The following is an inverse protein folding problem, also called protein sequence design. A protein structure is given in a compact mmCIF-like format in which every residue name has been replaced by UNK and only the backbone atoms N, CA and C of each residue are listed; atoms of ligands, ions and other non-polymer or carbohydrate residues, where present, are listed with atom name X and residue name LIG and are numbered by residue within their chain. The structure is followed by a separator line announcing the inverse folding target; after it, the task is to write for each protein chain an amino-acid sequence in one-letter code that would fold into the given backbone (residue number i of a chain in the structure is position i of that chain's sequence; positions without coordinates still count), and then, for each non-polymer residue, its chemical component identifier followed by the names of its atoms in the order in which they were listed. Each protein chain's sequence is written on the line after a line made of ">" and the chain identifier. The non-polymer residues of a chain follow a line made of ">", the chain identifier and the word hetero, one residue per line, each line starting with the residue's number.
data_IF_059706264122
#
_entry.id   IF_059706264122
#
_cell.length_a   1.000
_cell.length_b   1.000
_cell.length_c   1.000
_cell.angle_alpha   90.00
_cell.angle_beta   90.00
_cell.angle_gamma   90.00
#
_symmetry.space_group_name_H-M   'P 1'
#
loop_
_entity.id
_entity.type
_entity.pdbx_description
1 polymer ?
#
# COMPACT_ATOMS: atom_id res chain seq x y z
N UNK A 1 -59.97 101.06 17.36
CA UNK A 1 -59.53 99.30 18.02
C UNK A 1 -60.62 98.10 17.51
N UNK A 2 -59.73 98.16 16.25
CA UNK A 2 -59.95 96.93 15.72
C UNK A 2 -59.37 95.58 16.16
N UNK A 3 -60.98 94.58 16.83
CA UNK A 3 -60.82 93.07 17.46
C UNK A 3 -60.72 92.21 16.39
N UNK A 4 -59.48 91.77 16.40
CA UNK A 4 -58.93 90.61 15.69
C UNK A 4 -60.08 89.70 15.63
N UNK A 5 -60.48 89.67 14.94
CA UNK A 5 -61.87 88.42 14.33
C UNK A 5 -61.41 87.07 15.08
N UNK A 6 -62.33 86.34 15.76
CA UNK A 6 -62.14 84.88 16.42
C UNK A 6 -62.01 84.22 15.30
N UNK A 7 -62.17 84.23 13.63
CA UNK A 7 -61.61 83.49 13.17
C UNK A 7 -60.10 83.54 12.22
N UNK A 8 -60.08 84.62 12.73
CA UNK A 8 -58.13 84.58 12.48
C UNK A 8 -57.17 83.80 13.01
N UNK A 9 -57.72 84.27 14.66
CA UNK A 9 -56.98 83.39 15.83
C UNK A 9 -57.48 82.43 15.40
N UNK A 10 -58.60 81.09 15.49
CA UNK A 10 -58.96 80.10 14.88
C UNK A 10 -57.86 79.62 13.33
N UNK A 11 -57.91 80.50 12.52
CA UNK A 11 -56.81 79.75 11.90
C UNK A 11 -55.41 79.68 11.99
N UNK A 12 -54.89 81.10 12.77
CA UNK A 12 -53.69 80.60 13.21
C UNK A 12 -53.17 79.57 14.53
N UNK A 13 -54.42 78.98 15.18
CA UNK A 13 -54.55 78.09 16.00
C UNK A 13 -53.98 77.04 14.61
N UNK A 14 -54.93 76.56 14.15
CA UNK A 14 -54.81 75.18 12.90
C UNK A 14 -53.77 75.56 12.26
N UNK A 15 -52.90 76.72 11.77
CA UNK A 15 -51.66 76.76 11.00
C UNK A 15 -50.19 76.31 11.84
N UNK A 16 -50.55 76.21 13.05
CA UNK A 16 -49.65 76.08 13.86
C UNK A 16 -49.54 74.65 14.09
N UNK A 17 -51.09 74.08 14.40
CA UNK A 17 -51.21 72.56 14.62
C UNK A 17 -50.60 71.95 13.72
N UNK A 18 -50.77 72.17 12.18
CA UNK A 18 -50.36 71.70 11.42
C UNK A 18 -48.87 71.71 11.28
N UNK A 19 -48.15 72.70 10.99
CA UNK A 19 -47.06 73.14 10.74
C UNK A 19 -46.28 71.71 12.00
N UNK A 20 -46.89 72.20 13.09
CA UNK A 20 -46.69 71.19 14.46
C UNK A 20 -46.22 69.56 13.89
N UNK A 21 -47.28 69.26 13.45
CA UNK A 21 -47.92 67.95 12.97
C UNK A 21 -46.47 67.40 11.19
N UNK A 22 -46.47 68.51 10.44
CA UNK A 22 -45.37 68.24 9.39
C UNK A 22 -43.79 68.47 10.29
N UNK A 23 -43.75 68.87 11.36
CA UNK A 23 -42.24 69.25 11.53
C UNK A 23 -42.24 67.77 12.34
N UNK A 24 -43.09 67.31 13.75
CA UNK A 24 -42.81 65.93 14.06
C UNK A 24 -42.55 65.33 12.67
N UNK A 25 -43.42 64.90 12.06
CA UNK A 25 -43.57 63.91 10.93
C UNK A 25 -41.71 63.73 10.19
N UNK A 26 -41.60 65.15 9.98
CA UNK A 26 -40.03 65.05 9.18
C UNK A 26 -38.99 64.38 10.05
N UNK A 27 -38.83 64.99 11.02
CA UNK A 27 -38.21 65.25 11.85
C UNK A 27 -38.23 63.42 12.36
N UNK A 28 -38.99 62.71 12.65
CA UNK A 28 -39.42 61.44 13.06
C UNK A 28 -39.04 60.66 11.56
N UNK A 29 -39.48 60.74 10.65
CA UNK A 29 -38.82 60.27 9.68
C UNK A 29 -37.29 60.23 9.14
N UNK A 30 -37.07 60.99 9.38
CA UNK A 30 -35.46 61.45 8.74
C UNK A 30 -34.57 60.97 10.39
N UNK A 31 -34.87 60.75 11.38
CA UNK A 31 -34.38 59.89 12.60
C UNK A 31 -34.88 58.51 12.08
N UNK A 32 -35.11 58.03 11.85
CA UNK A 32 -36.08 56.79 11.98
C UNK A 32 -35.27 56.43 10.76
N UNK A 33 -35.12 56.72 9.44
CA UNK A 33 -34.34 56.55 8.50
C UNK A 33 -33.08 56.16 8.54
N UNK A 34 -32.29 57.62 8.80
CA UNK A 34 -31.05 57.36 9.80
C UNK A 34 -30.49 55.89 10.64
N UNK A 35 -31.36 55.85 11.72
CA UNK A 35 -31.44 54.78 12.47
C UNK A 35 -31.55 53.16 11.88
N UNK A 36 -32.32 53.36 10.78
CA UNK A 36 -32.28 52.04 9.80
C UNK A 36 -31.04 51.69 9.24
N UNK A 37 -30.96 52.73 8.61
CA UNK A 37 -29.73 52.83 8.11
C UNK A 37 -28.28 52.71 8.28
N UNK A 38 -28.18 53.12 10.13
CA UNK A 38 -27.10 52.62 10.71
C UNK A 38 -26.99 51.02 11.22
N UNK A 39 -28.59 50.60 11.51
CA UNK A 39 -28.68 49.74 11.92
C UNK A 39 -28.24 48.57 10.87
N UNK A 40 -28.75 48.67 9.72
CA UNK A 40 -28.70 47.93 8.51
C UNK A 40 -27.41 48.08 8.22
N UNK A 41 -26.53 49.26 8.08
CA UNK A 41 -24.81 48.98 7.68
C UNK A 41 -24.01 48.22 9.16
N UNK A 42 -24.44 48.69 10.14
CA UNK A 42 -24.16 47.59 11.10
C UNK A 42 -24.14 45.89 11.03
N UNK A 43 -25.53 45.52 10.31
CA UNK A 43 -25.64 44.09 10.13
C UNK A 43 -24.76 44.43 8.82
N UNK A 44 -24.86 44.28 7.95
CA UNK A 44 -23.83 44.00 7.24
C UNK A 44 -22.48 43.62 6.74
N UNK A 45 -22.05 44.63 8.04
CA UNK A 45 -20.77 45.12 8.58
C UNK A 45 -20.74 43.49 9.81
N UNK A 46 -21.14 43.25 10.70
CA UNK A 46 -21.24 42.06 11.13
C UNK A 46 -21.14 41.01 10.50
N UNK A 47 -22.08 40.94 9.38
CA UNK A 47 -22.53 39.55 8.46
C UNK A 47 -21.03 39.47 7.17
N UNK A 48 -20.76 40.15 6.80
CA UNK A 48 -19.32 40.43 6.50
C UNK A 48 -18.24 40.00 7.02
N UNK A 49 -18.11 40.32 8.44
CA UNK A 49 -16.76 39.95 9.78
C UNK A 49 -17.14 38.42 9.90
N UNK A 50 -18.31 38.02 9.83
CA UNK A 50 -18.66 36.51 10.40
C UNK A 50 -18.11 35.54 9.26
N UNK A 51 -18.62 35.93 7.71
CA UNK A 51 -18.38 35.32 6.31
C UNK A 51 -16.71 35.21 6.45
N UNK A 52 -16.07 36.26 6.42
CA UNK A 52 -14.51 36.27 6.10
C UNK A 52 -13.80 35.43 7.60
N UNK A 53 -14.07 35.61 8.44
CA UNK A 53 -13.73 34.47 9.91
C UNK A 53 -14.31 33.15 8.93
N UNK A 54 -15.44 32.55 9.12
CA UNK A 54 -15.57 31.47 8.35
C UNK A 54 -14.92 30.83 7.42
N UNK A 55 -14.43 31.79 5.99
CA UNK A 55 -13.70 31.49 5.23
C UNK A 55 -12.38 31.48 6.06
N UNK A 56 -11.81 31.89 6.24
CA UNK A 56 -10.37 31.92 7.13
C UNK A 56 -10.22 30.98 7.90
N UNK A 57 -11.29 30.39 8.68
CA UNK A 57 -11.64 29.08 9.00
C UNK A 57 -11.39 27.79 7.74
N UNK A 58 -11.98 27.76 7.19
CA UNK A 58 -11.96 27.16 6.19
C UNK A 58 -10.77 26.12 5.02
N UNK A 59 -10.28 27.76 5.01
CA UNK A 59 -8.99 27.83 4.82
C UNK A 59 -8.30 27.20 5.15
N UNK A 60 -8.05 27.65 6.68
CA UNK A 60 -6.94 27.00 8.05
C UNK A 60 -7.09 25.78 7.99
N UNK A 61 -8.15 25.28 7.90
CA UNK A 61 -8.57 23.42 7.82
C UNK A 61 -8.19 23.11 6.99
N UNK A 62 -8.60 23.53 5.68
CA UNK A 62 -8.70 22.86 4.45
C UNK A 62 -6.85 22.75 4.60
N UNK A 63 -5.81 23.88 4.76
CA UNK A 63 -4.41 23.87 4.76
C UNK A 63 -3.97 22.96 5.85
N UNK A 64 -4.76 22.43 7.24
CA UNK A 64 -4.46 21.32 8.08
C UNK A 64 -4.83 20.45 7.38
N UNK A 65 -5.91 19.63 6.95
CA UNK A 65 -6.05 18.61 6.10
C UNK A 65 -5.05 18.31 5.08
N UNK A 66 -4.43 19.36 4.23
CA UNK A 66 -3.46 19.20 2.92
C UNK A 66 -2.31 18.80 3.35
N UNK A 67 -1.91 19.19 4.34
CA UNK A 67 -0.55 19.07 5.16
C UNK A 67 -0.43 17.71 5.71
N UNK A 68 -1.42 17.31 6.84
CA UNK A 68 -1.43 16.01 7.39
C UNK A 68 -1.62 15.08 6.27
N UNK A 69 -2.69 15.15 5.17
CA UNK A 69 -2.39 14.00 3.71
C UNK A 69 -1.23 14.16 2.83
N UNK A 70 0.00 15.08 3.02
CA UNK A 70 0.93 15.27 2.28
C UNK A 70 1.93 14.27 3.15
N UNK A 71 1.67 14.75 4.53
CA UNK A 71 2.89 14.23 5.53
C UNK A 71 2.39 12.55 5.50
N UNK A 72 1.27 12.17 5.57
CA UNK A 72 0.83 10.78 5.62
C UNK A 72 1.33 10.14 3.91
N UNK A 73 0.95 10.69 3.06
CA UNK A 73 1.84 10.07 1.87
C UNK A 73 3.12 9.91 2.01
N UNK A 74 3.70 11.34 2.30
CA UNK A 74 5.43 11.29 2.24
C UNK A 74 5.73 10.06 3.42
N UNK A 75 5.21 10.12 4.81
CA UNK A 75 5.61 8.78 5.38
C UNK A 75 5.61 7.28 4.92
N UNK A 76 4.13 7.01 4.04
CA UNK A 76 3.88 5.74 3.23
C UNK A 76 4.85 5.97 2.22
N UNK A 77 5.16 6.54 1.23
CA UNK A 77 6.31 6.37 0.49
C UNK A 77 7.23 6.31 0.93
N UNK A 78 8.24 7.37 2.18
CA UNK A 78 9.71 6.76 2.28
C UNK A 78 9.33 5.34 2.91
N UNK A 79 7.94 4.92 3.37
CA UNK A 79 8.15 3.56 4.11
C UNK A 79 8.11 2.32 3.20
N UNK A 80 7.44 2.97 2.10
CA UNK A 80 7.34 1.66 0.83
C UNK A 80 8.91 1.58 -0.07
N UNK A 81 9.30 2.60 -0.28
CA UNK A 81 11.04 2.48 -0.48
C UNK A 81 11.68 1.59 0.35
N UNK A 82 11.76 2.19 1.57
CA UNK A 82 12.44 1.56 2.61
C UNK A 82 12.53 -0.01 2.38
N UNK A 83 10.76 -0.46 2.39
CA UNK A 83 10.24 -1.88 1.67
C UNK A 83 11.15 -2.52 0.32
N UNK A 84 10.96 -1.80 -0.23
CA UNK A 84 11.91 -1.74 -1.85
C UNK A 84 13.56 -2.27 -1.79
N UNK A 85 13.84 -1.67 -1.06
CA UNK A 85 15.63 -1.79 -0.64
C UNK A 85 15.76 -2.67 0.21
N UNK A 86 14.93 -2.98 1.23
CA UNK A 86 15.30 -4.56 2.15
C UNK A 86 14.88 -5.53 1.43
N UNK A 87 13.78 -5.20 0.08
CA UNK A 87 13.74 -6.73 -0.68
C UNK A 87 14.72 -6.94 -1.64
N UNK A 88 15.05 -5.88 -2.28
CA UNK A 88 16.36 -6.42 -2.78
C UNK A 88 17.62 -6.72 -2.24
N UNK A 89 17.92 -5.88 -0.94
CA UNK A 89 19.25 -6.39 -0.32
C UNK A 89 18.79 -7.73 0.40
N UNK A 90 17.55 -8.37 0.40
CA UNK A 90 17.31 -9.60 0.87
C UNK A 90 17.63 -11.18 -0.43
N UNK A 91 17.49 -9.83 -1.72
CA UNK A 91 17.50 -11.10 -2.91
C UNK A 91 19.32 -11.40 -3.30
N UNK A 92 19.91 -10.16 -2.91
CA UNK A 92 21.24 -10.36 -3.12
C UNK A 92 22.25 -11.09 -2.33
N UNK A 93 21.30 -10.68 -1.00
CA UNK A 93 21.90 -11.92 0.15
C UNK A 93 21.53 -13.11 -0.10
N UNK A 94 20.26 -13.46 -0.53
CA UNK A 94 20.29 -15.14 -0.89
C UNK A 94 20.78 -15.69 -2.53
N UNK A 95 21.03 -14.45 -2.97
CA UNK A 95 21.62 -15.08 -4.30
C UNK A 95 23.34 -15.26 -3.63
N UNK A 96 23.69 -14.23 -3.23
CA UNK A 96 25.10 -14.64 -2.74
C UNK A 96 25.43 -15.94 -1.97
N UNK A 97 24.25 -16.80 -0.99
CA UNK A 97 24.57 -17.87 -0.40
C UNK A 97 24.54 -18.84 -1.72
N UNK A 98 23.11 -18.77 -2.58
CA UNK A 98 23.26 -19.21 -3.25
C UNK A 98 24.65 -19.96 -4.21
N UNK A 99 25.12 -18.78 -5.09
CA UNK A 99 26.32 -19.15 -6.03
C UNK A 99 27.47 -19.49 -5.13
N UNK A 100 28.07 -19.35 -3.64
CA UNK A 100 28.71 -19.67 -2.73
C UNK A 100 28.32 -21.31 -2.67
N UNK A 101 26.97 -21.82 -1.89
CA UNK A 101 26.45 -23.30 -2.32
C UNK A 101 26.82 -23.99 -3.36
N UNK A 102 26.19 -23.71 -4.84
CA UNK A 102 26.82 -23.98 -6.20
C UNK A 102 27.71 -24.19 -6.51
N UNK A 103 29.25 -23.28 -5.80
CA UNK A 103 30.62 -23.63 -6.08
C UNK A 103 31.35 -24.88 -5.07
N UNK A 104 30.33 -24.95 -3.91
CA UNK A 104 30.85 -25.90 -2.72
C UNK A 104 30.02 -27.47 -3.41
N UNK A 105 29.27 -27.44 -4.46
CA UNK A 105 28.65 -28.66 -4.98
C UNK A 105 29.50 -29.64 -5.41
N UNK A 106 30.50 -29.21 -6.49
CA UNK A 106 31.43 -29.94 -6.87
C UNK A 106 32.24 -30.31 -5.95
N UNK A 107 32.76 -29.66 -5.23
CA UNK A 107 33.86 -29.98 -3.73
C UNK A 107 33.29 -30.96 -2.94
N UNK A 108 31.86 -31.03 -2.63
CA UNK A 108 31.22 -32.22 -2.13
C UNK A 108 30.75 -33.23 -2.46
N UNK A 109 30.79 -33.41 -4.02
CA UNK A 109 29.99 -34.56 -4.76
C UNK A 109 31.15 -35.65 -5.67
N UNK A 110 32.55 -35.06 -5.01
CA UNK A 110 33.39 -35.73 -5.90
C UNK A 110 34.40 -36.31 -5.38
N UNK A 111 34.81 -36.05 -4.30
CA UNK A 111 35.76 -37.27 -3.10
C UNK A 111 34.96 -37.09 -2.23
N UNK A 112 35.17 -38.13 -1.32
CA UNK A 112 35.62 -38.47 0.29
C UNK A 112 36.41 -39.11 1.04
N UNK A 113 36.68 -38.97 2.02
CA UNK A 113 37.99 -40.01 2.86
C UNK A 113 37.11 -40.76 3.74
N UNK A 114 37.53 -42.10 4.07
CA UNK A 114 37.00 -43.12 4.93
C UNK A 114 37.41 -42.63 6.11
N UNK A 115 38.74 -42.04 6.28
CA UNK A 115 38.52 -41.61 7.94
C UNK A 115 39.75 -40.38 7.45
N UNK A 116 40.22 -39.34 8.70
CA UNK A 116 40.69 -38.18 8.72
C UNK A 116 41.74 -37.76 8.35
N UNK A 117 42.69 -38.81 8.46
CA UNK A 117 43.99 -39.25 8.18
C UNK A 117 44.37 -39.95 6.56
N UNK A 118 43.13 -40.43 6.24
CA UNK A 118 43.43 -41.30 4.61
C UNK A 118 42.98 -40.02 3.56
N UNK A 119 43.68 -40.44 2.42
CA UNK A 119 43.69 -39.84 0.93
C UNK A 119 42.33 -39.79 0.59
N UNK A 120 42.06 -38.59 -0.19
CA UNK A 120 40.82 -38.94 -1.30
C UNK A 120 40.55 -39.89 -1.54
N UNK A 121 39.56 -39.97 -2.06
CA UNK A 121 39.12 -41.48 -2.93
C UNK A 121 37.72 -40.56 -3.72
N UNK A 122 37.43 -41.36 -4.94
CA UNK A 122 36.66 -40.87 -6.02
C UNK A 122 35.49 -41.43 -5.35
N UNK A 123 34.32 -40.81 -4.90
CA UNK A 123 32.80 -41.05 -4.35
C UNK A 123 32.42 -42.12 -5.33
N UNK A 124 32.04 -43.01 -4.81
CA UNK A 124 31.47 -44.14 -5.66
C UNK A 124 29.62 -43.57 -5.78
N UNK A 125 29.65 -43.75 -7.27
CA UNK A 125 28.12 -43.09 -8.20
C UNK A 125 27.07 -43.34 -7.13
N UNK A 126 26.20 -42.35 -7.08
CA UNK A 126 24.93 -42.65 -6.74
C UNK A 126 23.90 -42.81 -7.53
N UNK A 127 23.33 -43.79 -7.47
CA UNK A 127 22.16 -44.37 -8.70
C UNK A 127 20.71 -43.84 -8.05
N UNK A 128 20.20 -42.57 -8.76
CA UNK A 128 18.65 -42.23 -8.32
C UNK A 128 17.63 -43.49 -9.41
N UNK A 129 16.94 -43.91 -8.53
CA UNK A 129 16.03 -44.31 -10.06
C UNK A 129 14.72 -43.72 -10.25
N UNK A 130 13.41 -43.82 -11.33
CA UNK A 130 12.85 -43.02 -11.79
C UNK A 130 11.70 -42.80 -10.71
N UNK A 131 11.53 -43.61 -10.11
CA UNK A 131 10.66 -44.18 -8.72
C UNK A 131 10.54 -42.80 -8.05
N UNK A 132 12.17 -43.21 -7.65
CA UNK A 132 12.72 -42.29 -6.46
C UNK A 132 12.40 -40.46 -7.28
N UNK A 133 12.87 -39.91 -7.90
CA UNK A 133 12.44 -38.96 -8.85
C UNK A 133 10.93 -38.48 -9.06
N UNK A 134 10.29 -39.73 -9.14
CA UNK A 134 8.67 -39.13 -8.64
C UNK A 134 7.81 -39.08 -7.88
N UNK A 135 8.80 -39.40 -6.63
CA UNK A 135 8.01 -39.63 -5.57
C UNK A 135 8.45 -37.93 -5.13
N UNK A 136 10.09 -37.75 -5.00
CA UNK A 136 10.74 -36.64 -5.02
C UNK A 136 10.30 -35.26 -5.74
N UNK A 137 9.60 -35.20 -6.99
CA UNK A 137 8.83 -34.23 -7.47
C UNK A 137 7.38 -34.19 -6.91
N UNK A 138 6.65 -35.40 -6.61
CA UNK A 138 5.59 -35.04 -5.77
C UNK A 138 5.00 -34.47 -5.06
N UNK A 139 6.05 -34.57 -3.77
CA UNK A 139 6.40 -33.78 -2.73
C UNK A 139 7.02 -32.28 -3.04
N UNK A 140 7.45 -32.09 -4.16
CA UNK A 140 8.00 -31.06 -4.72
C UNK A 140 6.86 -29.87 -4.94
N UNK A 141 5.85 -30.66 -5.57
CA UNK A 141 4.66 -30.17 -5.94
C UNK A 141 3.30 -30.17 -5.28
N UNK A 142 3.72 -30.72 -4.42
CA UNK A 142 2.21 -31.01 -3.65
C UNK A 142 1.25 -31.89 -4.66
N UNK A 143 1.79 -32.45 -5.53
CA UNK A 143 0.88 -33.30 -6.11
C UNK A 143 1.11 -34.84 -6.52
N UNK A 144 -0.02 -36.22 -6.13
CA UNK A 144 0.05 -37.25 -6.16
C UNK A 144 -0.39 -37.70 -7.57
N UNK A 145 -1.04 -36.87 -8.26
CA UNK A 145 -0.67 -37.01 -9.88
C UNK A 145 0.49 -37.17 -10.63
N UNK A 146 1.07 -37.98 -10.93
CA UNK A 146 2.29 -38.32 -12.13
C UNK A 146 1.95 -37.48 -13.28
N UNK A 147 2.06 -35.71 -12.67
CA UNK A 147 2.80 -34.75 -13.69
C UNK A 147 3.98 -35.43 -13.87
N UNK A 148 4.54 -36.41 -15.36
CA UNK A 148 5.88 -36.11 -15.42
C UNK A 148 6.39 -34.46 -15.65
N UNK A 149 6.61 -34.11 -14.69
CA UNK A 149 7.71 -33.13 -14.93
C UNK A 149 8.96 -33.20 -16.07
N UNK A 150 8.77 -33.30 -17.03
CA UNK A 150 9.62 -34.10 -17.87
C UNK A 150 11.37 -33.89 -17.27
N UNK A 151 11.90 -34.62 -17.09
CA UNK A 151 13.54 -34.79 -16.92
C UNK A 151 13.95 -34.41 -17.97
N UNK A 152 15.06 -33.31 -18.76
CA UNK A 152 15.46 -33.50 -19.84
C UNK A 152 16.45 -34.60 -19.80
N UNK A 153 16.08 -35.77 -20.34
CA UNK A 153 16.92 -36.81 -20.50
C UNK A 153 18.38 -36.31 -21.84
N UNK A 154 19.07 -36.13 -21.10
CA UNK A 154 19.98 -36.00 -21.96
C UNK A 154 20.99 -36.89 -23.06
N UNK A 155 19.75 -37.85 -23.09
CA UNK A 155 20.37 -39.05 -23.93
C UNK A 155 19.61 -39.08 -25.43
N UNK A 156 19.68 -39.80 -26.67
CA UNK A 156 18.87 -39.48 -27.62
C UNK A 156 18.19 -40.10 -27.20
N UNK A 157 16.80 -39.97 -27.21
CA UNK A 157 14.81 -40.91 -27.02
C UNK A 157 15.39 -41.91 -28.32
N UNK A 158 15.57 -42.79 -28.70
CA UNK A 158 14.79 -43.69 -29.47
C UNK A 158 13.36 -43.51 -29.75
N UNK A 159 13.02 -43.33 -31.24
CA UNK A 159 11.27 -43.36 -31.19
C UNK A 159 10.85 -44.49 -30.52
N UNK A 160 10.14 -44.40 -29.53
CA UNK A 160 9.13 -45.30 -29.47
C UNK A 160 8.36 -44.41 -28.26
N UNK A 161 6.67 -44.22 -28.70
CA UNK A 161 6.08 -43.34 -27.54
C UNK A 161 6.00 -44.12 -25.93
N UNK A 162 6.93 -42.83 -25.26
CA UNK A 162 6.67 -43.84 -24.06
C UNK A 162 5.38 -43.39 -23.34
N UNK A 163 4.78 -44.13 -23.35
CA UNK A 163 3.58 -43.98 -22.33
C UNK A 163 3.76 -43.25 -21.01
N UNK A 164 3.59 -42.43 -20.22
CA UNK A 164 4.03 -41.60 -19.17
C UNK A 164 3.38 -42.68 -18.01
N UNK A 165 4.32 -43.70 -17.44
CA UNK A 165 3.85 -44.76 -16.23
C UNK A 165 2.84 -43.90 -15.19
N UNK A 166 1.63 -43.90 -15.29
CA UNK A 166 0.31 -43.55 -14.33
C UNK A 166 0.70 -44.63 -13.16
N UNK A 167 1.58 -44.40 -12.05
CA UNK A 167 1.90 -45.41 -10.99
C UNK A 167 3.18 -45.92 -10.73
N UNK A 168 3.12 -46.12 -9.67
CA UNK A 168 4.18 -47.02 -9.21
C UNK A 168 4.47 -48.53 -10.08
N UNK A 169 5.71 -48.89 -10.52
CA UNK A 169 5.52 -50.33 -11.38
C UNK A 169 7.18 -50.27 -11.75
N UNK A 170 7.82 -51.18 -12.46
CA UNK A 170 8.57 -51.64 -13.47
C UNK A 170 9.75 -50.55 -13.81
N UNK A 171 8.98 -49.77 -14.32
CA UNK A 171 9.63 -48.35 -14.73
C UNK A 171 10.34 -47.46 -13.82
N UNK A 172 9.70 -47.65 -12.55
CA UNK A 172 10.27 -46.72 -11.25
C UNK A 172 11.85 -47.06 -11.06
N UNK A 173 11.90 -48.89 -11.34
CA UNK A 173 13.25 -49.08 -11.21
C UNK A 173 14.44 -48.94 -11.97
N UNK A 174 14.06 -48.17 -12.89
CA UNK A 174 15.17 -47.40 -13.81
C UNK A 174 15.74 -46.59 -13.43
N UNK A 175 17.16 -46.73 -13.88
CA UNK A 175 18.07 -44.99 -13.07
C UNK A 175 17.38 -44.30 -14.30
N UNK A 176 17.29 -43.05 -13.41
CA UNK A 176 16.75 -41.71 -13.94
C UNK A 176 18.26 -40.47 -14.29
N UNK A 177 19.45 -41.17 -13.96
CA UNK A 177 20.46 -40.15 -14.47
C UNK A 177 20.76 -38.91 -14.11
N UNK A 178 20.16 -38.64 -12.87
CA UNK A 178 19.92 -37.57 -11.91
C UNK A 178 21.40 -38.14 -10.81
N UNK A 179 21.80 -37.02 -11.01
CA UNK A 179 23.59 -36.99 -10.01
C UNK A 179 22.94 -36.38 -8.45
N UNK A 180 24.37 -36.49 -7.69
CA UNK A 180 24.16 -35.91 -6.66
C UNK A 180 24.13 -34.54 -6.44
N UNK A 181 24.85 -34.39 -8.00
CA UNK A 181 25.02 -32.41 -7.84
C UNK A 181 23.84 -32.07 -8.52
N UNK A 182 23.16 -32.59 -8.69
CA UNK A 182 21.79 -32.39 -9.29
C UNK A 182 20.38 -32.05 -8.10
N UNK A 183 20.53 -33.37 -7.24
CA UNK A 183 19.81 -33.10 -5.80
C UNK A 183 20.21 -31.79 -5.29
N UNK A 184 21.85 -31.76 -4.85
CA UNK A 184 21.85 -30.18 -4.07
C UNK A 184 22.04 -29.03 -4.57
N UNK A 185 22.16 -29.10 -6.18
CA UNK A 185 21.31 -27.79 -6.97
C UNK A 185 20.11 -27.26 -6.71
N UNK A 186 19.62 -28.57 -6.49
CA UNK A 186 17.79 -28.31 -6.82
C UNK A 186 17.10 -28.05 -5.57
N UNK A 187 18.36 -28.39 -4.29
CA UNK A 187 17.58 -28.54 -2.84
C UNK A 187 18.40 -26.57 -2.75
N UNK A 188 19.60 -26.41 -2.86
CA UNK A 188 20.10 -25.03 -2.84
C UNK A 188 18.92 -23.81 -3.77
N UNK A 189 18.54 -24.36 -4.77
CA UNK A 189 17.67 -23.19 -5.51
C UNK A 189 16.62 -23.12 -5.19
N UNK A 190 16.09 -24.03 -4.74
CA UNK A 190 14.58 -24.33 -4.06
C UNK A 190 14.27 -23.66 -2.42
N UNK A 191 15.73 -23.89 -1.96
CA UNK A 191 16.14 -23.16 -0.98
C UNK A 191 15.90 -21.58 -0.86
N UNK A 192 16.83 -21.26 -1.60
CA UNK A 192 16.74 -19.62 -1.95
C UNK A 192 15.32 -19.22 -2.23
N UNK A 193 14.30 -19.82 -3.09
CA UNK A 193 13.16 -20.08 -3.44
C UNK A 193 11.84 -19.52 -1.72
N UNK A 194 12.15 -20.68 -1.39
CA UNK A 194 11.83 -20.76 0.08
C UNK A 194 12.03 -19.08 1.07
N UNK A 195 13.27 -19.41 1.02
CA UNK A 195 13.70 -17.98 1.98
C UNK A 195 13.15 -16.87 2.05
N UNK A 196 13.12 -16.32 0.26
CA UNK A 196 12.35 -15.13 -0.07
C UNK A 196 11.27 -14.96 0.18
N UNK A 197 10.14 -16.13 -0.51
CA UNK A 197 9.02 -16.06 0.20
C UNK A 197 8.65 -15.80 1.79
N UNK A 198 8.89 -16.44 2.21
CA UNK A 198 9.21 -16.24 3.68
C UNK A 198 9.77 -14.95 3.88
N UNK A 199 10.96 -14.27 3.99
CA UNK A 199 11.03 -12.80 3.83
C UNK A 199 9.80 -11.88 3.77
N UNK A 200 9.16 -12.37 2.63
CA UNK A 200 8.08 -11.22 2.24
C UNK A 200 7.00 -11.93 2.89
N UNK A 201 6.45 -12.49 3.35
CA UNK A 201 5.59 -12.87 4.17
C UNK A 201 5.43 -12.66 5.58
N UNK A 202 7.06 -12.27 5.95
CA UNK A 202 6.70 -11.90 7.34
C UNK A 202 7.23 -10.08 7.65
N UNK A 203 7.18 -9.64 6.08
CA UNK A 203 7.06 -8.46 6.03
C UNK A 203 6.17 -7.86 5.97
N UNK A 204 5.22 -8.75 4.99
CA UNK A 204 3.72 -8.58 4.91
C UNK A 204 2.84 -8.69 6.32
N UNK A 205 3.03 -9.38 6.88
CA UNK A 205 2.24 -9.80 8.27
C UNK A 205 3.31 -8.49 9.13
N UNK A 206 4.04 -8.17 9.21
CA UNK A 206 4.56 -7.09 9.97
C UNK A 206 4.10 -5.58 9.58
N UNK A 207 3.49 -5.72 7.93
CA UNK A 207 3.23 -4.68 7.48
C UNK A 207 1.76 -4.82 7.85
N UNK A 208 0.63 -5.35 7.80
CA UNK A 208 -0.73 -5.72 8.36
C UNK A 208 -0.83 -5.69 9.79
N UNK A 209 0.28 -5.53 10.74
CA UNK A 209 -0.08 -5.71 11.87
C UNK A 209 0.64 -4.16 12.68
N UNK A 210 1.03 -3.65 11.74
CA UNK A 210 1.17 -2.12 11.89
C UNK A 210 0.60 -1.23 11.35
N UNK A 211 -0.39 -1.37 9.86
CA UNK A 211 -1.42 -0.74 9.89
C UNK A 211 -3.08 -1.39 10.37
N UNK A 212 -2.88 -2.19 10.96
CA UNK A 212 -4.42 -2.17 11.63
C UNK A 212 -5.59 -2.68 10.63
N UNK A 213 -4.92 -3.79 10.06
CA UNK A 213 -6.13 -4.05 8.30
C UNK A 213 -6.39 -5.67 9.37
N UNK A 214 -6.13 -5.93 10.89
CA UNK A 214 -6.83 -7.24 11.15
C UNK A 214 -8.21 -6.50 12.05
#
# INVERSE_FOLDING_TARGET
>A
MIGIKPVVIWLLVLAIAVGCVALIHSNGYDQGFALAKAEGDAALDKAAKEHEAKLRSLAESTAIGLKKATDELLASQAYGNGLAADLVAKRDELRTVTDKLNGEIQRVTTLYRRALDAQPEALPPALFTVGFVRVWNSALFGTTAATAVAVPATAPASSGTIATPTGAGAADDLIAGVTRADLLANQVRNGEGYAACRAQLTKLIEWNTRNGRN
#
